data_IF_956987438537
#
_entry.id   IF_956987438537
#
_cell.length_a   1.000
_cell.length_b   1.000
_cell.length_c   1.000
_cell.angle_alpha   90.00
_cell.angle_beta   90.00
_cell.angle_gamma   90.00
#
_symmetry.space_group_name_H-M   'P 1'
#
loop_
_entity.id
_entity.type
_entity.pdbx_description
1 polymer ?
#
# COMPACT_ATOMS: atom_id res chain seq x y z
N UNK A 1 -23.13 18.81 13.15
CA UNK A 1 -23.80 20.08 12.69
C UNK A 1 -23.47 19.67 10.61
N UNK A 2 -24.56 19.54 9.92
CA UNK A 2 -24.75 19.05 8.34
C UNK A 2 -24.08 20.62 7.83
N UNK A 3 -23.06 20.47 7.62
CA UNK A 3 -22.18 21.47 7.40
C UNK A 3 -21.61 21.16 5.89
N UNK A 4 -22.42 21.38 4.66
CA UNK A 4 -21.88 21.52 3.52
C UNK A 4 -20.97 22.79 2.91
N UNK A 5 -19.61 22.27 3.47
CA UNK A 5 -18.50 23.64 3.10
C UNK A 5 -18.61 23.74 1.55
N UNK A 6 -18.36 24.49 0.91
CA UNK A 6 -18.35 24.85 -0.54
C UNK A 6 -17.07 25.33 -0.79
N UNK A 7 -15.68 25.19 -0.52
CA UNK A 7 -14.81 26.64 -0.69
C UNK A 7 -13.27 25.84 0.00
N UNK A 8 -12.66 26.47 1.02
CA UNK A 8 -11.51 26.47 1.75
C UNK A 8 -12.52 26.06 3.25
N UNK A 9 -12.47 25.17 4.08
CA UNK A 9 -12.34 23.88 5.15
C UNK A 9 -11.29 24.11 6.09
N UNK A 10 -11.16 24.40 7.36
CA UNK A 10 -10.19 24.25 8.19
C UNK A 10 -10.80 23.99 9.58
N UNK A 11 -10.71 22.66 9.97
CA UNK A 11 -11.19 21.99 11.32
C UNK A 11 -9.67 21.91 12.49
N UNK A 12 -9.55 22.74 13.32
CA UNK A 12 -8.47 22.56 14.08
C UNK A 12 -9.12 21.65 15.77
N UNK A 13 -8.57 20.52 16.04
CA UNK A 13 -8.50 19.79 17.00
C UNK A 13 -10.50 19.34 17.43
N UNK A 14 -10.85 18.91 16.14
CA UNK A 14 -12.47 18.83 16.60
C UNK A 14 -12.23 17.70 17.50
N UNK A 15 -12.66 17.78 18.75
CA UNK A 15 -13.42 16.24 19.23
C UNK A 15 -14.58 16.08 19.88
N UNK A 16 -14.64 14.16 19.57
CA UNK A 16 -15.84 13.37 19.38
C UNK A 16 -16.21 12.29 18.51
N UNK A 17 -17.88 12.65 17.71
CA UNK A 17 -18.38 12.55 16.65
C UNK A 17 -18.22 13.45 15.55
N UNK A 18 -17.35 13.30 14.46
CA UNK A 18 -17.52 14.31 13.73
C UNK A 18 -18.32 13.37 12.25
N UNK A 19 -19.12 14.41 11.17
CA UNK A 19 -19.56 13.85 10.19
C UNK A 19 -19.96 15.12 9.16
N UNK A 20 -19.11 15.06 8.14
CA UNK A 20 -19.27 15.79 6.73
C UNK A 20 -19.85 14.93 5.92
N UNK A 21 -21.03 16.02 4.83
CA UNK A 21 -21.78 15.36 4.13
C UNK A 21 -21.25 16.20 2.75
N UNK A 22 -20.76 15.89 1.53
CA UNK A 22 -20.43 16.34 0.75
C UNK A 22 -19.63 17.60 0.40
N UNK A 23 -18.83 17.86 1.41
CA UNK A 23 -17.95 19.04 1.39
C UNK A 23 -17.31 19.00 0.02
N UNK A 24 -17.02 20.47 -0.25
CA UNK A 24 -16.58 20.83 -1.73
C UNK A 24 -15.65 21.39 -1.67
N UNK A 25 -14.73 21.25 -2.29
CA UNK A 25 -13.01 22.32 -2.39
C UNK A 25 -12.15 21.83 -2.03
N UNK A 26 -11.55 22.32 -0.34
CA UNK A 26 -9.54 22.45 0.05
C UNK A 26 -10.61 22.28 1.47
N UNK A 27 -10.67 20.83 2.07
CA UNK A 27 -11.04 20.78 3.36
C UNK A 27 -9.39 20.00 4.07
N UNK A 28 -9.57 21.11 5.46
CA UNK A 28 -8.04 20.58 6.15
C UNK A 28 -8.72 20.13 7.47
N UNK A 29 -8.49 18.93 8.50
CA UNK A 29 -8.62 18.89 9.41
C UNK A 29 -7.42 18.63 10.77
N UNK A 30 -7.45 19.07 11.15
CA UNK A 30 -5.81 19.26 11.73
C UNK A 30 -6.13 18.67 13.59
N UNK A 31 -5.55 17.47 13.49
CA UNK A 31 -5.84 16.37 14.83
C UNK A 31 -7.30 16.26 15.49
N UNK A 32 -7.74 16.05 14.99
CA UNK A 32 -9.55 15.83 15.01
C UNK A 32 -9.09 13.98 16.86
N UNK A 33 -10.25 14.32 16.74
CA UNK A 33 -9.63 13.11 17.99
C UNK A 33 -11.40 12.62 18.29
N UNK A 34 -11.20 11.37 17.27
CA UNK A 34 -12.78 10.11 18.18
C UNK A 34 -13.31 10.08 16.86
N UNK A 35 -14.56 10.23 16.06
CA UNK A 35 -14.96 9.21 14.96
C UNK A 35 -15.49 10.32 14.02
N UNK A 36 -14.38 10.53 12.94
CA UNK A 36 -14.72 11.44 11.94
C UNK A 36 -15.09 10.19 10.87
N UNK A 37 -15.88 10.78 10.20
CA UNK A 37 -17.11 10.21 8.63
C UNK A 37 -17.10 11.50 7.67
N UNK A 38 -16.32 11.47 6.85
CA UNK A 38 -16.94 12.07 5.68
C UNK A 38 -17.31 11.14 4.11
N UNK A 39 -18.34 12.24 4.08
CA UNK A 39 -19.21 10.80 2.84
C UNK A 39 -19.23 11.74 1.37
N UNK A 40 -18.62 11.54 0.16
CA UNK A 40 -18.50 12.03 -0.83
C UNK A 40 -17.91 13.38 -0.93
N UNK A 41 -16.89 13.91 -0.07
CA UNK A 41 -15.91 14.74 -0.18
C UNK A 41 -15.71 15.06 -1.70
N UNK A 42 -16.13 16.01 -2.51
CA UNK A 42 -15.15 16.13 -3.73
C UNK A 42 -14.08 17.56 -3.76
N UNK A 43 -12.57 17.16 -4.17
CA UNK A 43 -11.80 18.12 -4.33
C UNK A 43 -10.53 17.35 -3.59
N UNK A 44 -9.64 18.50 -2.91
CA UNK A 44 -8.40 18.04 -1.92
C UNK A 44 -8.75 18.30 -0.84
N UNK A 45 -9.11 16.78 0.02
CA UNK A 45 -9.12 16.80 1.51
C UNK A 45 -7.57 16.04 2.43
N UNK A 46 -7.53 16.71 3.33
CA UNK A 46 -6.57 16.82 4.46
C UNK A 46 -6.70 16.53 5.33
N UNK A 47 -6.01 15.18 6.30
CA UNK A 47 -6.15 14.89 7.76
C UNK A 47 -4.85 14.69 8.27
N UNK A 48 -4.51 15.63 9.23
CA UNK A 48 -3.03 16.04 10.06
C UNK A 48 -3.11 15.17 11.42
N UNK A 49 -3.11 14.11 11.68
CA UNK A 49 -2.71 13.51 12.54
C UNK A 49 -3.94 12.96 13.38
N UNK A 50 -5.17 12.66 12.51
CA UNK A 50 -6.33 12.34 13.52
C UNK A 50 -6.00 10.91 13.88
N UNK A 51 -6.74 10.70 15.66
CA UNK A 51 -6.79 9.71 16.28
C UNK A 51 -8.06 9.31 16.67
N UNK A 52 -8.42 8.05 16.32
CA UNK A 52 -9.74 7.32 16.66
C UNK A 52 -9.94 6.21 15.32
N UNK A 53 -11.08 6.90 15.00
CA UNK A 53 -11.74 5.71 13.65
C UNK A 53 -12.61 7.17 13.08
N UNK A 54 -11.64 7.03 11.47
CA UNK A 54 -11.95 7.85 10.42
C UNK A 54 -12.38 7.10 9.27
N UNK A 55 -13.55 7.55 8.24
CA UNK A 55 -14.00 6.83 7.64
C UNK A 55 -14.60 7.74 6.42
N UNK A 56 -13.90 7.66 5.08
CA UNK A 56 -13.81 8.04 4.05
C UNK A 56 -15.30 7.55 2.93
N UNK A 57 -16.18 7.78 2.62
CA UNK A 57 -16.87 7.55 1.92
C UNK A 57 -16.84 8.18 0.60
N UNK A 58 -16.54 7.06 -0.33
CA UNK A 58 -16.79 7.41 -1.98
C UNK A 58 -15.47 8.96 -2.00
N UNK A 59 -14.58 9.29 -1.70
CA UNK A 59 -14.02 10.70 -1.83
C UNK A 59 -13.90 10.40 -3.66
N UNK A 60 -14.08 11.94 -4.24
CA UNK A 60 -13.27 12.40 -5.71
C UNK A 60 -12.20 13.67 -5.27
N UNK A 61 -11.23 12.77 -5.59
CA UNK A 61 -10.25 13.80 -5.85
C UNK A 61 -8.76 13.65 -5.43
N UNK A 62 -8.11 14.33 -4.50
CA UNK A 62 -6.91 13.94 -4.29
C UNK A 62 -7.29 14.03 -2.46
N UNK A 63 -6.83 13.09 -1.57
CA UNK A 63 -6.96 13.20 -0.54
C UNK A 63 -5.86 12.41 0.39
N UNK A 64 -5.23 13.14 1.57
CA UNK A 64 -3.86 12.88 2.37
C UNK A 64 -4.59 12.30 3.42
N UNK A 65 -3.49 11.82 4.23
CA UNK A 65 -3.64 10.82 5.88
C UNK A 65 -2.31 11.48 6.26
N UNK A 66 -1.73 12.43 6.76
CA UNK A 66 -0.83 12.79 7.67
C UNK A 66 -0.74 11.91 9.14
N UNK A 67 -0.06 10.65 9.47
CA UNK A 67 0.40 10.40 10.75
C UNK A 67 -0.95 10.07 11.61
N UNK A 68 -2.29 9.32 10.26
CA UNK A 68 -3.35 9.05 11.33
C UNK A 68 -2.72 7.60 12.68
N UNK A 69 -3.60 7.82 13.44
CA UNK A 69 -3.62 6.72 14.43
C UNK A 69 -5.07 6.24 15.14
N UNK A 70 -4.94 4.46 14.76
CA UNK A 70 -6.10 4.01 14.97
C UNK A 70 -6.60 2.97 13.89
N UNK A 71 -8.17 3.24 13.33
CA UNK A 71 -8.70 2.77 12.28
C UNK A 71 -9.15 3.58 11.08
N UNK A 72 -8.02 3.64 10.00
CA UNK A 72 -8.90 4.57 9.11
C UNK A 72 -9.18 3.29 8.57
N UNK A 73 -10.64 3.91 7.40
CA UNK A 73 -11.28 3.14 6.24
C UNK A 73 -11.82 4.03 4.83
N UNK A 74 -11.15 3.90 4.07
CA UNK A 74 -11.65 4.43 2.85
C UNK A 74 -12.48 3.42 1.63
N UNK A 75 -13.80 3.65 1.49
CA UNK A 75 -14.37 2.81 0.82
C UNK A 75 -14.85 3.68 -0.63
N UNK A 76 -14.33 2.93 -1.54
CA UNK A 76 -14.53 3.77 -3.14
C UNK A 76 -13.66 5.26 -3.45
N UNK A 77 -12.46 5.10 -2.96
CA UNK A 77 -11.94 6.48 -3.12
C UNK A 77 -12.05 6.38 -4.72
N UNK A 78 -11.51 8.04 -5.43
CA UNK A 78 -11.55 8.34 -6.88
C UNK A 78 -10.82 9.28 -7.03
N UNK A 79 -9.72 8.76 -7.10
CA UNK A 79 -8.30 10.14 -7.96
C UNK A 79 -7.22 9.53 -7.40
N UNK A 80 -6.51 10.39 -6.37
CA UNK A 80 -4.81 10.23 -5.92
C UNK A 80 -5.19 10.18 -4.27
N UNK A 81 -5.10 9.06 -3.46
CA UNK A 81 -5.30 8.98 -2.29
C UNK A 81 -3.63 8.49 -1.38
N UNK A 82 -3.19 9.09 -0.72
CA UNK A 82 -1.73 9.20 0.12
C UNK A 82 -1.85 8.97 1.69
N UNK A 83 -1.12 8.07 1.96
CA UNK A 83 -1.48 7.65 3.89
C UNK A 83 0.21 7.69 3.98
N UNK A 84 0.42 8.77 4.83
CA UNK A 84 1.86 9.01 5.31
C UNK A 84 1.71 8.55 6.66
N UNK A 85 2.51 7.59 7.14
CA UNK A 85 2.69 6.85 7.80
C UNK A 85 1.51 6.51 9.17
N UNK A 86 0.38 6.27 8.65
CA UNK A 86 -0.32 5.63 9.55
C UNK A 86 -0.04 4.60 10.35
N UNK A 87 -0.49 4.61 11.55
CA UNK A 87 -0.46 3.83 13.14
C UNK A 87 -1.65 3.12 13.27
N UNK A 88 -1.89 1.89 13.16
CA UNK A 88 -2.86 1.16 12.95
C UNK A 88 -3.63 0.22 12.34
N UNK A 89 -4.88 -0.05 11.95
CA UNK A 89 -5.76 -0.86 11.00
C UNK A 89 -5.69 0.28 9.96
N UNK A 90 -5.34 -0.02 8.55
CA UNK A 90 -5.95 0.60 7.41
C UNK A 90 -6.54 -0.12 6.53
N UNK A 91 -7.71 0.21 5.87
CA UNK A 91 -8.19 -0.49 4.99
C UNK A 91 -8.89 0.45 3.64
N UNK A 92 -8.43 0.12 2.69
CA UNK A 92 -9.13 0.75 1.56
C UNK A 92 -9.95 -0.28 0.52
N UNK A 93 -10.93 0.22 0.40
CA UNK A 93 -12.09 -0.87 -0.50
C UNK A 93 -12.66 0.07 -1.49
N UNK A 94 -12.09 -1.11 -2.66
CA UNK A 94 -12.18 -0.61 -4.24
C UNK A 94 -11.72 0.46 -4.55
N UNK A 95 -10.81 1.23 -4.30
CA UNK A 95 -10.18 2.19 -4.97
C UNK A 95 -9.79 2.57 -6.11
N UNK A 96 -9.97 3.53 -6.81
CA UNK A 96 -9.65 3.83 -8.41
C UNK A 96 -8.59 4.88 -8.21
N UNK A 97 -7.89 4.50 -9.25
CA UNK A 97 -6.61 5.41 -9.34
C UNK A 97 -5.22 5.30 -8.98
N UNK A 98 -4.63 6.35 -8.36
CA UNK A 98 -3.24 6.10 -7.96
C UNK A 98 -3.64 6.01 -6.55
N UNK A 99 -3.10 4.94 -5.30
CA UNK A 99 -2.66 5.22 -4.10
C UNK A 99 -0.89 4.83 -3.66
N UNK A 100 -1.01 5.31 -2.76
CA UNK A 100 0.11 5.69 -2.15
C UNK A 100 0.12 5.55 -0.37
N UNK A 101 0.89 4.46 -0.23
CA UNK A 101 0.83 4.23 1.63
C UNK A 101 2.69 4.39 1.62
N UNK A 102 3.06 5.48 2.33
CA UNK A 102 4.33 5.53 2.65
C UNK A 102 4.48 5.60 4.47
N UNK A 103 5.20 4.10 4.50
CA UNK A 103 5.70 3.67 6.04
C UNK A 103 4.23 3.54 6.88
N UNK A 104 3.63 2.58 6.04
CA UNK A 104 2.56 2.35 7.37
C UNK A 104 3.11 1.20 8.45
N UNK A 105 3.08 1.60 9.93
CA UNK A 105 2.66 0.33 10.51
C UNK A 105 1.43 0.09 11.47
N UNK A 106 0.98 -1.57 11.56
CA UNK A 106 0.25 -2.15 11.49
C UNK A 106 -0.66 -3.50 10.98
N UNK A 107 -1.26 -3.39 10.44
CA UNK A 107 -2.35 -3.87 9.44
C UNK A 107 -2.98 -2.85 7.79
N UNK A 108 -2.66 -3.25 7.06
CA UNK A 108 -3.05 -2.63 6.06
C UNK A 108 -3.70 -3.54 4.87
N UNK A 109 -4.94 -3.33 4.36
CA UNK A 109 -5.42 -4.43 3.79
C UNK A 109 -6.39 -3.62 2.58
N UNK A 110 -5.73 -3.30 1.30
CA UNK A 110 -6.22 -3.38 0.01
C UNK A 110 -7.34 -4.31 -0.63
N UNK A 111 -8.80 -4.11 -0.78
CA UNK A 111 -9.27 -4.40 -1.20
C UNK A 111 -9.82 -4.46 -2.80
N UNK A 112 -10.11 -5.03 -3.67
CA UNK A 112 -9.92 -4.65 -5.45
C UNK A 112 -9.80 -3.46 -5.37
N UNK A 113 -8.57 -2.87 -5.30
CA UNK A 113 -7.88 -1.31 -5.63
C UNK A 113 -7.49 -1.84 -7.42
N UNK A 114 -8.35 -0.79 -7.84
CA UNK A 114 -7.86 -0.47 -9.57
C UNK A 114 -6.93 0.56 -9.75
N UNK A 115 -5.94 0.48 -10.79
CA UNK A 115 -4.87 1.57 -10.86
C UNK A 115 -3.77 1.24 -10.54
N UNK A 116 -3.00 2.02 -9.76
CA UNK A 116 -1.10 2.63 -9.41
C UNK A 116 -1.23 2.24 -7.77
N UNK A 117 -0.99 1.28 -6.97
CA UNK A 117 -1.02 0.94 -5.47
C UNK A 117 0.49 0.67 -5.49
N UNK A 118 0.66 1.72 -4.59
CA UNK A 118 2.79 2.06 -3.57
C UNK A 118 3.11 1.92 -2.28
N UNK A 119 3.24 0.30 -1.72
CA UNK A 119 3.44 0.22 -0.23
C UNK A 119 4.65 0.67 -0.34
N UNK A 120 5.59 1.80 0.55
CA UNK A 120 6.59 2.13 0.58
C UNK A 120 7.02 1.83 1.87
N UNK A 121 7.75 1.00 2.65
CA UNK A 121 8.48 0.67 3.69
C UNK A 121 7.42 0.15 4.31
N UNK A 122 6.65 -0.61 4.36
CA UNK A 122 5.26 -1.18 5.64
C UNK A 122 5.54 -2.11 6.93
N UNK A 123 5.39 -1.83 7.84
CA UNK A 123 5.54 -2.49 8.98
C UNK A 123 4.58 -3.20 9.76
N UNK A 124 4.48 -4.81 9.23
CA UNK A 124 3.64 -5.11 9.97
C UNK A 124 2.55 -6.16 9.24
N UNK A 125 1.06 -6.40 8.63
CA UNK A 125 0.55 -7.34 7.99
C UNK A 125 -0.19 -6.32 6.86
N UNK A 126 0.82 -6.69 5.57
CA UNK A 126 -0.22 -5.98 4.57
C UNK A 126 -0.81 -7.12 3.81
N UNK A 127 -1.99 -7.30 3.21
CA UNK A 127 -2.68 -7.81 2.34
C UNK A 127 -3.53 -7.07 0.98
N UNK A 128 -3.17 -7.69 0.19
CA UNK A 128 -3.98 -7.13 -1.21
C UNK A 128 -4.75 -8.08 -1.81
N UNK A 129 -6.31 -7.80 -1.20
CA UNK A 129 -6.90 -8.73 -2.23
C UNK A 129 -7.50 -8.46 -3.51
N UNK A 130 -7.25 -8.96 -4.80
CA UNK A 130 -7.35 -8.92 -6.28
C UNK A 130 -7.27 -7.31 -6.76
N UNK A 131 -6.21 -7.00 -6.31
CA UNK A 131 -5.71 -6.13 -7.28
C UNK A 131 -5.67 -5.98 -8.69
N UNK A 132 -6.26 -5.21 -9.15
CA UNK A 132 -5.97 -5.01 -10.61
C UNK A 132 -5.11 -3.41 -11.12
N UNK A 133 -3.89 -4.14 -12.04
CA UNK A 133 -3.11 -2.59 -12.47
C UNK A 133 -1.52 -3.22 -12.04
N UNK A 134 -1.08 -2.05 -11.59
CA UNK A 134 0.42 -2.01 -11.19
C UNK A 134 0.50 -1.47 -9.93
N UNK A 135 1.29 -2.82 -9.01
CA UNK A 135 1.41 -2.79 -7.30
C UNK A 135 3.02 -2.89 -7.19
N UNK A 136 3.15 -2.12 -6.25
CA UNK A 136 4.66 -2.02 -5.48
C UNK A 136 5.09 -2.13 -4.97
N UNK A 137 5.79 -2.85 -3.52
CA UNK A 137 5.89 -2.85 -2.70
C UNK A 137 7.51 -2.73 -2.48
N UNK A 138 7.70 -1.49 -1.39
CA UNK A 138 9.07 -1.30 -1.25
C UNK A 138 9.49 -1.21 -0.26
N UNK A 139 10.57 -2.29 0.11
CA UNK A 139 11.07 -2.78 1.18
C UNK A 139 10.04 -3.06 2.38
N UNK A 140 8.84 -3.79 2.38
CA UNK A 140 8.05 -4.31 3.01
C UNK A 140 9.15 -5.03 4.41
N UNK A 141 8.30 -5.14 5.83
CA UNK A 141 8.75 -5.74 6.90
C UNK A 141 7.57 -6.46 7.67
N UNK A 142 7.85 -7.65 7.45
CA UNK A 142 6.69 -8.66 7.99
C UNK A 142 6.15 -9.52 6.97
N UNK A 143 4.94 -9.48 7.00
CA UNK A 143 3.90 -10.52 6.68
C UNK A 143 2.72 -9.60 5.17
N UNK A 144 3.59 -10.13 3.62
CA UNK A 144 2.64 -9.20 3.38
C UNK A 144 2.07 -10.44 2.20
N UNK A 145 0.88 -10.41 1.81
CA UNK A 145 0.14 -10.89 1.01
C UNK A 145 -0.96 -11.11 -0.10
N UNK A 146 -0.21 -11.11 -1.30
CA UNK A 146 -1.13 -10.70 -2.53
C UNK A 146 -2.48 -11.89 -2.57
N UNK A 147 -2.96 -11.56 -2.90
CA UNK A 147 -4.21 -12.86 -3.34
C UNK A 147 -4.82 -12.49 -4.51
N UNK A 148 -4.46 -13.27 -5.93
CA UNK A 148 -5.36 -12.74 -7.03
C UNK A 148 -5.27 -11.76 -7.95
N UNK A 149 -3.77 -11.20 -7.37
CA UNK A 149 -3.40 -9.79 -8.34
C UNK A 149 -4.09 -10.41 -10.13
N UNK A 150 -3.97 -9.24 -10.49
CA UNK A 150 -4.32 -8.98 -12.32
C UNK A 150 -3.34 -7.83 -12.74
N UNK A 151 -2.23 -8.09 -13.73
CA UNK A 151 -1.70 -6.94 -13.58
C UNK A 151 -0.01 -6.85 -13.66
N UNK A 152 0.84 -6.02 -13.46
CA UNK A 152 1.94 -6.51 -12.59
C UNK A 152 2.03 -5.61 -11.38
N UNK A 153 2.69 -6.62 -10.95
CA UNK A 153 3.05 -7.10 -9.20
C UNK A 153 4.39 -6.59 -9.12
N UNK A 154 5.44 -6.09 -8.13
CA UNK A 154 6.71 -5.84 -7.95
C UNK A 154 6.69 -6.09 -6.84
N UNK A 155 7.67 -6.70 -5.84
CA UNK A 155 8.41 -7.06 -4.33
C UNK A 155 9.76 -6.44 -4.81
N UNK A 156 9.93 -5.14 -4.00
CA UNK A 156 11.79 -5.25 -4.33
C UNK A 156 11.94 -4.87 -2.51
N UNK A 157 13.18 -5.90 -2.46
CA UNK A 157 13.98 -5.73 -1.07
C UNK A 157 13.08 -6.21 -0.16
N UNK A 158 11.73 -6.98 0.06
CA UNK A 158 11.16 -7.70 1.14
C UNK A 158 11.83 -7.92 2.23
N UNK A 159 11.56 -7.79 3.55
CA UNK A 159 12.13 -8.50 4.87
C UNK A 159 11.18 -9.02 5.32
N UNK A 160 10.93 -11.01 5.62
CA UNK A 160 10.04 -11.56 6.14
C UNK A 160 9.52 -12.00 5.38
N UNK A 161 8.11 -12.49 5.66
CA UNK A 161 6.88 -13.03 4.05
C UNK A 161 6.50 -12.70 3.30
N UNK A 162 6.62 -12.90 1.76
CA UNK A 162 6.18 -12.76 0.89
C UNK A 162 5.05 -13.77 0.38
N UNK A 163 4.16 -13.67 0.38
CA UNK A 163 3.04 -14.91 -0.31
C UNK A 163 2.20 -13.94 -1.50
N UNK A 164 2.48 -15.07 -3.06
CA UNK A 164 1.70 -14.13 -3.89
C UNK A 164 0.30 -15.41 -4.28
N UNK A 165 -0.67 -15.40 -4.01
CA UNK A 165 -1.74 -16.51 -4.14
C UNK A 165 -2.13 -16.48 -5.66
N UNK A 166 -2.63 -17.16 -6.66
CA UNK A 166 -3.46 -17.25 -8.60
C UNK A 166 -3.13 -16.52 -8.87
N UNK A 167 -1.79 -15.68 -9.28
CA UNK A 167 -1.62 -14.44 -10.11
C UNK A 167 -2.15 -14.39 -11.21
N UNK A 168 -2.06 -13.48 -11.57
CA UNK A 168 -1.90 -13.54 -13.53
C UNK A 168 -1.82 -11.44 -13.80
N UNK A 169 -0.43 -12.24 -14.74
CA UNK A 169 0.30 -11.10 -15.11
C UNK A 169 1.68 -11.22 -14.64
N UNK A 170 2.33 -10.11 -14.91
CA UNK A 170 3.84 -10.41 -14.62
C UNK A 170 3.85 -9.82 -12.83
N UNK A 171 4.70 -11.24 -12.80
CA UNK A 171 5.55 -10.89 -10.88
C UNK A 171 6.76 -10.49 -11.32
N UNK A 172 7.22 -9.71 -10.37
CA UNK A 172 8.61 -9.50 -10.07
C UNK A 172 8.96 -9.48 -8.85
N UNK A 173 9.91 -9.81 -8.11
CA UNK A 173 10.87 -9.75 -6.56
C UNK A 173 11.94 -9.98 -6.92
N UNK A 174 12.74 -8.80 -5.98
CA UNK A 174 14.00 -8.26 -6.00
C UNK A 174 14.39 -8.67 -4.51
N UNK A 175 15.02 -9.72 -3.84
CA UNK A 175 14.77 -9.59 -2.34
C UNK A 175 16.51 -9.62 -2.03
N UNK A 176 16.39 -9.11 -0.94
CA UNK A 176 18.00 -9.23 -0.06
C UNK A 176 18.08 -10.03 1.02
N UNK A 177 16.69 -10.37 1.77
CA UNK A 177 16.77 -11.37 3.13
C UNK A 177 15.54 -11.58 2.68
N UNK A 178 14.71 -12.97 2.70
CA UNK A 178 13.32 -13.16 2.54
C UNK A 178 13.67 -14.70 2.84
N UNK A 179 12.63 -15.13 3.85
CA UNK A 179 13.00 -16.09 4.86
C UNK A 179 11.48 -17.11 3.74
N UNK A 180 10.33 -16.89 3.28
CA UNK A 180 10.27 -17.48 1.77
C UNK A 180 9.08 -16.13 0.96
N UNK A 181 9.74 -16.41 -0.19
CA UNK A 181 8.62 -15.66 -1.86
C UNK A 181 8.26 -17.29 -1.86
N UNK A 182 6.06 -17.34 -1.63
CA UNK A 182 5.92 -18.32 -2.47
C UNK A 182 4.47 -17.86 -3.00
N UNK A 183 4.76 -18.61 -4.32
CA UNK A 183 3.86 -18.17 -5.80
C UNK A 183 3.12 -19.33 -6.07
N UNK A 184 2.16 -19.06 -5.51
CA UNK A 184 1.28 -20.15 -6.08
C UNK A 184 0.23 -20.29 -7.20
N UNK A 185 0.94 -20.48 -7.91
CA UNK A 185 0.47 -20.30 -9.73
C UNK A 185 -0.78 -21.67 -10.06
N UNK A 186 -1.73 -21.76 -10.80
CA UNK A 186 -2.21 -22.64 -11.08
C UNK A 186 -1.31 -23.49 -12.59
N UNK A 187 -2.17 -24.81 -12.65
CA UNK A 187 -1.00 -25.52 -12.64
C UNK A 187 -0.44 -25.90 -13.77
N UNK A 188 -0.27 -24.72 -14.97
CA UNK A 188 0.63 -25.59 -15.94
C UNK A 188 1.73 -23.96 -16.60
N UNK A 189 1.53 -23.32 -15.76
CA UNK A 189 2.26 -22.22 -15.65
C UNK A 189 3.51 -22.41 -14.46
N UNK A 190 3.23 -23.32 -13.76
CA UNK A 190 3.97 -23.66 -12.66
C UNK A 190 5.41 -24.00 -12.96
N UNK A 191 5.69 -24.73 -13.80
CA UNK A 191 6.71 -25.65 -14.19
C UNK A 191 7.80 -24.18 -15.06
N UNK A 192 6.84 -23.67 -15.81
CA UNK A 192 8.11 -22.37 -16.77
C UNK A 192 8.30 -21.70 -15.81
N UNK A 193 7.72 -20.98 -14.41
CA UNK A 193 7.78 -20.43 -13.84
C UNK A 193 9.13 -20.52 -12.74
N UNK A 194 8.90 -22.12 -12.39
CA UNK A 194 9.55 -22.36 -11.30
C UNK A 194 10.91 -22.53 -12.51
N UNK A 195 11.36 -22.95 -13.42
CA UNK A 195 12.31 -23.06 -14.27
C UNK A 195 13.31 -21.21 -14.71
N UNK A 196 12.33 -20.79 -14.68
CA UNK A 196 12.80 -19.47 -14.69
C UNK A 196 12.99 -18.42 -12.96
N UNK A 197 12.74 -18.50 -12.05
CA UNK A 197 13.16 -18.58 -10.81
C UNK A 197 14.29 -19.08 -10.54
N UNK A 198 14.57 -20.61 -11.14
CA UNK A 198 15.68 -21.29 -10.68
C UNK A 198 17.06 -20.59 -11.52
N UNK A 199 16.69 -20.29 -12.54
CA UNK A 199 18.07 -19.32 -13.47
C UNK A 199 18.35 -18.50 -12.94
N UNK A 200 17.22 -17.65 -12.31
CA UNK A 200 16.90 -16.02 -11.69
C UNK A 200 18.00 -16.35 -10.49
N UNK A 201 18.06 -17.25 -9.64
CA UNK A 201 19.01 -17.64 -8.66
C UNK A 201 20.04 -17.74 -8.50
N UNK A 202 20.05 -18.91 -9.79
CA UNK A 202 21.62 -19.82 -9.84
C UNK A 202 22.25 -17.91 -10.97
N UNK A 203 21.71 -17.06 -11.59
CA UNK A 203 22.76 -16.11 -12.60
C UNK A 203 22.88 -14.89 -10.83
N UNK A 204 22.35 -14.83 -10.33
CA UNK A 204 22.54 -14.03 -9.07
C UNK A 204 23.39 -14.64 -8.43
N UNK A 205 23.54 -15.77 -7.88
CA UNK A 205 24.54 -16.70 -7.25
C UNK A 205 26.38 -15.95 -8.12
N UNK A 206 25.69 -16.83 -9.71
CA UNK A 206 26.85 -16.30 -10.15
C UNK A 206 28.06 -15.23 -10.34
N UNK A 207 26.96 -14.09 -10.74
CA UNK A 207 27.33 -12.68 -10.55
C UNK A 207 27.94 -12.11 -9.59
N UNK A 208 27.30 -12.88 -8.03
CA UNK A 208 27.96 -12.68 -6.51
C UNK A 208 29.22 -13.69 -6.77
N UNK A 209 29.45 -14.25 -6.86
CA UNK A 209 30.31 -15.19 -7.20
C UNK A 209 32.00 -14.67 -8.11
N UNK A 210 31.31 -14.29 -8.96
CA UNK A 210 32.33 -13.58 -9.58
C UNK A 210 32.90 -12.53 -9.46
N UNK A 211 31.71 -11.73 -8.55
CA UNK A 211 32.23 -10.32 -8.25
C UNK A 211 33.36 -10.67 -7.28
N UNK A 212 32.54 -11.62 -6.09
CA UNK A 212 33.54 -11.78 -5.01
C UNK A 212 35.23 -12.55 -5.31
N UNK A 213 35.47 -13.11 -6.66
CA UNK A 213 36.58 -13.72 -7.06
C UNK A 213 37.64 -12.64 -7.58
N UNK A 214 36.60 -11.45 -8.45
CA UNK A 214 37.40 -10.38 -8.62
C UNK A 214 38.24 -9.27 -7.43
N UNK A 215 36.96 -9.38 -6.58
CA UNK A 215 37.72 -9.10 -5.57
C UNK A 215 38.95 -9.62 -4.57
N UNK A 216 38.81 -10.76 -4.91
CA UNK A 216 40.04 -11.86 -4.07
C UNK A 216 41.21 -11.68 -5.11
N UNK A 217 41.07 -11.15 -6.35
CA UNK A 217 42.43 -11.43 -6.86
C UNK A 217 42.85 -9.64 -7.13
N UNK A 218 41.92 -9.11 -7.16
CA UNK A 218 42.66 -7.38 -6.41
C UNK A 218 43.28 -7.74 -5.28
N UNK A 219 43.07 -7.96 -4.30
CA UNK A 219 43.48 -8.41 -2.75
C UNK A 219 44.72 -8.75 -2.72
N UNK A 220 45.04 -10.07 -3.42
CA UNK A 220 46.86 -10.53 -3.86
C UNK A 220 47.71 -10.52 -4.69
N UNK A 221 48.00 -9.19 -4.67
CA UNK A 221 48.47 -8.15 -5.72
C UNK A 221 49.16 -7.21 -5.01
#
# INVERSE_FOLDING_TARGET
>A
TDNKPVGQNTDSKPVGQNTDNKPKGQNTDNKPVGQNTDNKPVGQNTDNKPVGQNTDNKPVGQNTDNKPIGQNTDNKPVGQNTDNKPIGQNTDNKPIGQNTDNKPVGQNTDNKPVGQNTDNKPVGQNTDNKPVGLNTDNKPVGQNTDNKPVGQNTDNKPVGQNTKHKPVGRMKSQSIICTSIKINVGDQSHALFVRKMKLSVANHIHEKMKSAANHMYFVRI
#
